data_IF_133401914274
#
_entry.id   IF_133401914274
#
_cell.length_a   1.000
_cell.length_b   1.000
_cell.length_c   1.000
_cell.angle_alpha   90.00
_cell.angle_beta   90.00
_cell.angle_gamma   90.00
#
_symmetry.space_group_name_H-M   'P 1'
#
loop_
_entity.id
_entity.type
_entity.pdbx_description
1 polymer ?
#
# COMPACT_ATOMS: atom_id res chain seq x y z
N UNK A 1 11.27 4.93 24.42
CA UNK A 1 12.68 5.88 24.00
C UNK A 1 11.66 6.98 23.77
N UNK A 2 11.48 8.20 24.63
CA UNK A 2 10.72 9.51 25.02
C UNK A 2 11.64 10.31 24.31
N UNK A 3 10.99 10.48 23.18
CA UNK A 3 11.55 11.93 22.08
C UNK A 3 11.55 13.19 23.45
N UNK A 4 12.72 13.69 24.02
CA UNK A 4 12.26 14.98 24.53
C UNK A 4 12.83 15.96 24.25
N UNK A 5 12.43 17.04 24.51
CA UNK A 5 13.29 18.49 24.29
C UNK A 5 14.36 18.73 25.40
N UNK A 6 14.59 18.32 26.33
CA UNK A 6 15.46 18.25 27.21
C UNK A 6 17.47 18.43 26.66
N UNK A 7 17.84 19.65 26.98
CA UNK A 7 19.38 19.25 26.24
C UNK A 7 20.02 17.92 26.24
N UNK A 8 19.77 17.24 26.74
CA UNK A 8 20.93 16.12 26.86
C UNK A 8 20.45 15.12 25.95
N UNK A 9 19.10 15.19 25.90
CA UNK A 9 18.29 14.36 24.79
C UNK A 9 18.55 14.88 23.14
N UNK A 10 19.02 16.10 22.57
CA UNK A 10 18.93 16.51 21.74
C UNK A 10 19.66 15.52 20.32
N UNK A 11 21.23 15.43 21.06
CA UNK A 11 21.81 14.86 20.33
C UNK A 11 21.13 13.12 19.87
N UNK A 12 20.99 12.87 20.54
CA UNK A 12 20.25 10.82 20.25
C UNK A 12 19.23 11.61 19.69
N UNK A 13 18.38 12.36 19.78
CA UNK A 13 16.99 12.60 18.66
C UNK A 13 17.57 12.66 17.49
N UNK A 14 18.44 14.20 17.19
CA UNK A 14 19.12 13.80 15.88
C UNK A 14 19.83 12.96 15.02
N UNK A 15 20.87 11.85 15.90
CA UNK A 15 21.22 10.48 15.47
C UNK A 15 20.40 9.97 15.04
N UNK A 16 19.12 9.25 15.57
CA UNK A 16 17.85 8.60 15.54
C UNK A 16 17.20 8.97 13.89
N UNK A 17 16.61 10.55 13.82
CA UNK A 17 16.36 10.84 12.80
C UNK A 17 17.28 11.19 11.29
N UNK A 18 18.66 11.35 11.69
CA UNK A 18 19.59 11.12 10.53
C UNK A 18 19.47 9.82 10.69
N UNK A 19 19.46 8.73 11.35
CA UNK A 19 19.62 7.41 10.97
C UNK A 19 18.80 6.56 10.26
N UNK A 20 17.63 7.52 10.77
CA UNK A 20 16.03 6.84 9.92
C UNK A 20 15.91 7.07 8.73
N UNK A 21 16.13 8.58 8.48
CA UNK A 21 16.59 9.10 6.99
C UNK A 21 17.90 8.57 5.90
N UNK A 22 18.48 8.16 6.59
CA UNK A 22 19.87 7.51 5.92
C UNK A 22 19.25 6.24 5.65
N UNK A 23 18.29 5.46 6.44
CA UNK A 23 17.98 4.17 6.49
C UNK A 23 16.95 4.14 4.98
N UNK A 24 15.99 5.33 5.31
CA UNK A 24 14.74 5.40 4.03
C UNK A 24 15.79 5.72 2.80
N UNK A 25 16.68 6.63 2.78
CA UNK A 25 17.12 6.88 1.31
C UNK A 25 18.56 5.33 0.98
N UNK A 26 18.57 5.31 1.75
CA UNK A 26 19.44 3.99 1.49
C UNK A 26 17.93 2.73 0.76
N UNK A 27 17.61 2.47 1.22
CA UNK A 27 16.07 2.10 0.53
C UNK A 27 15.60 2.07 -0.49
N UNK A 28 15.45 3.57 -0.82
CA UNK A 28 14.87 4.18 -2.17
C UNK A 28 15.89 3.88 -2.68
N UNK A 29 17.37 4.20 -2.76
CA UNK A 29 18.50 3.74 -3.77
C UNK A 29 18.32 2.60 -4.07
N UNK A 30 18.27 1.60 -3.53
CA UNK A 30 18.20 -0.06 -3.45
C UNK A 30 16.62 -0.42 -4.62
N UNK A 31 15.51 0.45 -4.27
CA UNK A 31 14.51 0.44 -4.70
C UNK A 31 14.35 0.48 -6.30
N UNK A 32 15.05 1.91 -6.39
CA UNK A 32 15.91 2.38 -8.20
C UNK A 32 16.74 1.42 -8.40
N UNK A 33 17.69 0.93 -7.63
CA UNK A 33 18.71 -0.25 -8.50
C UNK A 33 17.74 -1.55 -9.13
N UNK A 34 17.09 -1.84 -8.26
CA UNK A 34 15.84 -3.51 -8.65
C UNK A 34 15.90 -3.23 -9.96
N UNK A 35 14.79 -1.72 -9.78
CA UNK A 35 13.78 -1.59 -11.04
C UNK A 35 15.13 -1.19 -12.17
N UNK A 36 15.72 -0.75 -12.12
CA UNK A 36 16.73 -0.53 -13.24
C UNK A 36 17.52 -1.56 -13.67
N UNK A 37 17.44 -2.93 -12.84
CA UNK A 37 18.65 -3.75 -13.17
C UNK A 37 18.28 -5.68 -12.89
N UNK A 38 16.99 -5.56 -12.18
CA UNK A 38 15.95 -6.31 -12.12
C UNK A 38 14.70 -6.40 -12.08
N UNK A 39 14.07 -7.15 -11.95
CA UNK A 39 12.34 -7.26 -12.02
C UNK A 39 11.54 -5.99 -11.95
N UNK A 40 10.67 -5.92 -11.86
CA UNK A 40 9.65 -4.85 -12.03
C UNK A 40 9.62 -3.52 -11.31
N UNK A 41 8.80 -3.54 -10.35
CA UNK A 41 8.72 -2.48 -10.15
C UNK A 41 9.78 -2.61 -7.96
N UNK A 42 10.83 -2.02 -8.28
CA UNK A 42 11.88 -2.10 -6.81
C UNK A 42 11.36 -1.90 -5.54
N UNK A 43 10.48 -0.99 -5.56
CA UNK A 43 10.01 -0.15 -4.71
C UNK A 43 8.75 -1.09 -4.03
N UNK A 44 7.95 -1.72 -4.66
CA UNK A 44 6.74 -2.76 -4.16
C UNK A 44 8.16 -3.73 -3.73
N UNK A 45 8.53 -4.53 -4.13
CA UNK A 45 9.14 -5.56 -4.00
C UNK A 45 9.73 -5.43 -2.78
N UNK A 46 10.64 -4.07 -1.99
CA UNK A 46 11.03 -3.74 -0.95
C UNK A 46 9.87 -3.98 -0.12
N UNK A 47 8.65 -3.13 -0.04
CA UNK A 47 7.58 -3.28 0.73
C UNK A 47 6.69 -4.86 0.83
N UNK A 48 7.03 -5.58 -0.16
CA UNK A 48 6.61 -6.47 0.14
C UNK A 48 7.29 -7.83 0.76
N UNK A 49 8.77 -7.77 0.84
CA UNK A 49 9.99 -8.42 1.41
C UNK A 49 9.35 -7.96 3.17
N UNK A 50 9.26 -6.44 3.15
CA UNK A 50 8.95 -6.20 4.58
C UNK A 50 7.49 -7.12 5.18
N UNK A 51 6.94 -7.13 4.37
CA UNK A 51 5.36 -7.74 4.75
C UNK A 51 5.57 -8.85 4.97
N UNK A 52 6.29 -9.84 4.10
CA UNK A 52 6.64 -11.09 3.83
C UNK A 52 7.31 -11.81 4.98
N UNK A 53 8.25 -11.42 5.81
CA UNK A 53 9.34 -11.10 7.04
C UNK A 53 8.16 -11.48 8.03
N UNK A 54 7.80 -10.76 8.44
CA UNK A 54 6.05 -11.10 9.21
C UNK A 54 5.37 -12.36 8.87
N UNK A 55 5.35 -13.13 7.84
CA UNK A 55 4.97 -14.38 7.94
C UNK A 55 5.19 -15.35 8.77
N UNK A 56 6.80 -15.76 8.96
CA UNK A 56 7.00 -16.97 9.51
C UNK A 56 6.61 -17.17 11.06
N UNK A 57 6.28 -15.45 11.87
CA UNK A 57 5.97 -15.36 13.02
C UNK A 57 4.26 -15.68 12.97
N UNK A 58 3.41 -15.22 12.72
CA UNK A 58 2.00 -15.70 12.21
C UNK A 58 1.71 -16.89 12.30
N UNK A 59 2.63 -17.61 11.51
CA UNK A 59 2.57 -19.01 11.19
C UNK A 59 2.88 -20.02 12.32
N UNK A 60 4.10 -19.57 12.73
CA UNK A 60 4.41 -20.12 14.10
C UNK A 60 3.47 -20.09 15.23
N UNK A 61 3.13 -19.15 15.02
CA UNK A 61 1.49 -18.76 16.71
C UNK A 61 0.52 -19.31 16.05
N UNK A 62 0.08 -19.50 14.72
CA UNK A 62 -1.61 -20.50 14.59
C UNK A 62 -0.89 -21.91 14.66
N UNK A 63 0.21 -22.67 14.19
CA UNK A 63 0.49 -24.04 14.77
C UNK A 63 0.72 -24.41 16.15
N UNK A 64 1.25 -23.35 16.60
CA UNK A 64 1.06 -23.50 18.47
C UNK A 64 -0.07 -23.62 18.96
N UNK A 65 -1.22 -22.70 18.27
CA UNK A 65 -2.71 -22.91 19.16
C UNK A 65 -2.97 -24.38 18.26
N UNK A 66 -3.11 -24.81 18.81
CA UNK A 66 -3.93 -26.64 18.02
C UNK A 66 -4.72 -26.51 18.50
N UNK A 67 -5.44 -25.64 19.08
CA UNK A 67 -7.45 -25.77 19.38
C UNK A 67 -7.69 -24.95 18.00
N UNK A 68 -7.24 -24.60 17.21
CA UNK A 68 -7.66 -23.54 16.06
C UNK A 68 -7.17 -23.83 14.89
N UNK A 69 -6.49 -25.24 14.45
CA UNK A 69 -6.18 -25.44 13.04
C UNK A 69 -6.84 -24.90 11.94
N UNK A 70 -8.35 -25.61 12.42
CA UNK A 70 -9.61 -25.49 11.38
C UNK A 70 -9.57 -23.95 10.51
N UNK A 71 -9.42 -23.03 11.62
CA UNK A 71 -9.23 -21.22 11.41
C UNK A 71 -7.91 -21.18 10.87
N UNK A 72 -7.04 -21.97 11.05
CA UNK A 72 -5.82 -21.61 10.21
C UNK A 72 -5.82 -22.03 8.86
N UNK A 73 -6.85 -23.25 8.77
CA UNK A 73 -6.76 -24.05 7.15
C UNK A 73 -7.20 -22.86 6.34
N UNK A 74 -8.61 -22.45 6.88
CA UNK A 74 -9.30 -21.49 6.39
C UNK A 74 -8.48 -20.21 6.38
N UNK A 75 -7.88 -19.56 7.37
CA UNK A 75 -7.16 -18.31 6.72
C UNK A 75 -6.18 -18.42 5.66
N UNK A 76 -5.20 -19.75 5.62
CA UNK A 76 -4.64 -20.12 4.45
C UNK A 76 -5.28 -20.28 3.09
N UNK A 77 -6.84 -20.79 3.24
CA UNK A 77 -7.59 -21.23 1.84
C UNK A 77 -8.08 -19.08 1.12
N UNK A 78 -8.90 -18.40 2.05
CA UNK A 78 -8.70 -17.34 2.03
C UNK A 78 -7.88 -16.56 1.26
N UNK A 79 -6.46 -16.28 1.89
CA UNK A 79 -5.15 -15.45 1.70
C UNK A 79 -5.10 -16.10 0.21
N UNK A 80 -4.87 -17.66 -0.11
CA UNK A 80 -4.73 -17.86 -1.55
C UNK A 80 -5.90 -17.05 -2.69
N UNK A 81 -6.82 -17.69 -2.20
CA UNK A 81 -8.49 -17.15 -2.93
C UNK A 81 -7.91 -15.35 -3.16
N UNK A 82 -7.65 -14.51 -2.05
CA UNK A 82 -8.03 -13.36 -2.27
C UNK A 82 -6.53 -12.74 -2.73
N UNK A 83 -5.29 -13.42 -2.62
CA UNK A 83 -3.63 -13.15 -3.71
C UNK A 83 -4.49 -13.63 -5.70
N UNK A 84 -5.25 -14.74 -5.79
CA UNK A 84 -5.28 -14.72 -6.68
C UNK A 84 -6.97 -13.79 -7.78
N UNK A 85 -7.21 -13.46 -6.66
CA UNK A 85 -8.51 -11.98 -6.90
C UNK A 85 -7.98 -11.29 -6.92
N UNK A 86 -6.64 -10.52 -6.44
CA UNK A 86 -6.01 -9.30 -6.69
C UNK A 86 -5.09 -9.18 -8.18
N UNK A 87 -4.29 -10.74 -8.13
CA UNK A 87 -3.62 -10.79 -9.59
C UNK A 87 -4.56 -11.08 -10.81
N UNK A 88 -6.06 -11.58 -10.61
CA UNK A 88 -6.51 -11.10 -11.62
C UNK A 88 -7.16 -9.76 -12.22
N UNK A 89 -7.92 -9.16 -10.99
CA UNK A 89 -7.66 -7.86 -11.14
C UNK A 89 -6.84 -6.84 -11.78
N UNK A 90 -5.39 -7.49 -11.28
CA UNK A 90 -4.25 -6.25 -11.88
C UNK A 90 -3.96 -6.57 -13.59
N UNK A 91 -4.44 -8.15 -13.53
CA UNK A 91 -4.11 -8.23 -15.56
C UNK A 91 -5.14 -8.16 -16.09
N UNK A 92 -5.87 -7.38 -15.26
CA UNK A 92 -7.23 -7.21 -15.99
C UNK A 92 -7.21 -5.89 -17.20
N UNK A 93 -7.45 -6.38 -18.59
CA UNK A 93 -7.23 -5.10 -19.32
C UNK A 93 -8.46 -4.75 -19.89
N UNK A 94 -9.07 -3.94 -20.50
CA UNK A 94 -10.41 -3.45 -21.36
C UNK A 94 -9.74 -3.07 -22.51
N UNK A 95 -9.91 -3.60 -23.61
CA UNK A 95 -9.69 -4.22 -25.36
C UNK A 95 -10.44 -2.91 -25.55
N UNK A 96 -9.93 -1.35 -26.30
CA UNK A 96 -10.48 -0.82 -26.71
C UNK A 96 -10.45 -0.53 -28.26
N UNK A 97 -11.43 -1.07 -29.46
CA UNK A 97 -11.12 -1.13 -30.59
C UNK A 97 -10.92 -0.02 -31.32
N UNK A 98 -9.85 0.48 -31.79
CA UNK A 98 -9.23 1.62 -32.61
C UNK A 98 -9.28 0.82 -33.89
N UNK A 99 -10.05 2.25 -35.07
CA UNK A 99 -10.14 1.89 -36.11
C UNK A 99 -9.30 2.98 -36.64
N UNK A 100 -7.86 2.47 -37.29
CA UNK A 100 -6.94 3.62 -38.44
C UNK A 100 -7.65 4.33 -39.48
N UNK A 101 -7.55 5.54 -40.09
CA UNK A 101 -8.13 5.57 -41.46
C UNK A 101 -7.22 5.61 -42.40
N UNK A 102 -6.09 4.37 -42.15
CA UNK A 102 -4.93 4.29 -43.05
C UNK A 102 -5.41 3.94 -44.45
N UNK A 103 -5.69 4.83 -45.62
CA UNK A 103 -5.50 4.09 -46.87
C UNK A 103 -4.38 3.78 -47.51
N UNK A 104 -4.01 3.21 -48.26
CA UNK A 104 -3.05 2.60 -48.95
C UNK A 104 -2.99 2.83 -50.02
N UNK A 105 -2.37 3.75 -51.13
CA UNK A 105 -2.72 3.89 -52.84
C UNK A 105 -1.76 2.43 -52.89
N UNK A 106 -2.54 1.91 -53.55
CA UNK A 106 -1.85 0.55 -54.14
C UNK A 106 -2.40 0.57 -55.59
N UNK A 107 -1.76 0.97 -57.00
CA UNK A 107 -1.75 0.26 -58.46
C UNK A 107 -3.13 1.06 -58.46
N UNK A 108 -3.42 2.32 -58.48
CA UNK A 108 -4.47 3.26 -59.12
C UNK A 108 -5.74 3.37 -57.82
N UNK A 109 -5.72 2.34 -57.23
CA UNK A 109 -7.26 1.91 -56.48
C UNK A 109 -6.18 1.92 -54.76
N UNK A 110 -7.79 2.76 -54.27
CA UNK A 110 -7.34 3.13 -52.52
C UNK A 110 -8.27 2.12 -51.68
N UNK A 111 -7.46 1.24 -50.95
CA UNK A 111 -7.48 0.14 -50.63
C UNK A 111 -7.70 0.86 -49.12
N UNK A 112 -8.66 0.41 -48.61
CA UNK A 112 -9.18 0.61 -46.27
C UNK A 112 -8.13 -0.47 -45.89
N UNK A 113 -7.41 -0.72 -45.58
CA UNK A 113 -6.75 -1.43 -44.57
C UNK A 113 -7.34 -1.64 -42.97
N UNK A 114 -8.40 -2.14 -43.25
CA UNK A 114 -9.12 -2.31 -41.99
C UNK A 114 -8.59 -3.14 -40.90
N UNK A 115 -7.22 -2.82 -40.57
CA UNK A 115 -6.53 -3.40 -39.27
C UNK A 115 -7.73 -2.76 -37.74
N UNK A 116 -7.68 -4.37 -37.13
CA UNK A 116 -8.52 -4.16 -35.99
C UNK A 116 -7.07 -3.65 -35.13
N UNK A 117 -7.05 -2.74 -34.47
CA UNK A 117 -5.92 -2.28 -33.38
C UNK A 117 -6.68 -2.35 -32.28
N UNK A 118 -6.65 -2.52 -31.10
CA UNK A 118 -6.79 -2.37 -29.67
C UNK A 118 -5.92 -1.68 -29.05
N UNK A 119 -6.45 -1.16 -28.51
CA UNK A 119 -5.62 -0.12 -26.82
C UNK A 119 -5.95 -0.69 -25.77
N UNK A 120 -4.80 -1.65 -25.17
CA UNK A 120 -4.68 -2.44 -23.98
C UNK A 120 -5.24 -1.05 -22.85
N UNK A 121 -6.29 -1.17 -22.00
CA UNK A 121 -6.38 -0.38 -20.62
C UNK A 121 -6.12 -1.17 -19.56
N UNK A 122 -5.35 -0.90 -19.05
CA UNK A 122 -5.26 -1.57 -17.22
C UNK A 122 -6.63 -1.22 -16.50
N UNK A 123 -7.44 -1.81 -16.03
CA UNK A 123 -8.68 -1.53 -15.22
C UNK A 123 -7.94 -0.82 -13.85
N UNK A 124 -6.83 -1.79 -13.45
CA UNK A 124 -6.24 -0.59 -12.11
C UNK A 124 -5.10 -0.03 -12.69
N UNK A 125 -4.88 1.03 -12.77
CA UNK A 125 -4.17 1.84 -13.60
C UNK A 125 -3.29 2.50 -12.17
N UNK A 126 -3.89 2.55 -10.83
CA UNK A 126 -3.04 3.65 -9.67
C UNK A 126 -2.69 2.25 -9.27
N UNK A 127 -2.61 0.72 -8.92
CA UNK A 127 -2.04 0.21 -8.16
C UNK A 127 -2.12 -0.01 -6.91
N UNK A 128 -1.40 0.29 -5.87
CA UNK A 128 -1.07 0.22 -4.32
C UNK A 128 -0.96 1.36 -3.92
N UNK A 129 -0.52 2.62 -4.59
CA UNK A 129 -0.37 4.09 -4.13
C UNK A 129 -1.32 4.63 -3.23
N UNK A 130 -2.77 4.44 -3.86
CA UNK A 130 -3.49 5.04 -3.32
C UNK A 130 -3.78 4.41 -1.64
N UNK A 131 -3.72 3.29 -1.77
CA UNK A 131 -3.56 2.23 -0.41
C UNK A 131 -2.63 3.17 0.93
N UNK A 132 -1.54 3.77 0.02
CA UNK A 132 -0.74 3.96 1.16
C UNK A 132 -0.96 4.94 1.23
N UNK A 133 -1.16 5.98 0.59
CA UNK A 133 -1.84 7.33 1.19
C UNK A 133 -2.76 7.37 1.99
N UNK A 134 -3.62 6.48 2.05
CA UNK A 134 -5.22 6.49 2.46
C UNK A 134 -4.90 6.30 3.82
N UNK A 135 -3.74 5.00 4.40
CA UNK A 135 -3.47 4.79 5.38
C UNK A 135 -2.34 5.81 6.28
N UNK A 136 -1.99 6.31 4.76
CA UNK A 136 -0.88 7.23 6.06
C UNK A 136 -1.87 8.78 6.23
N UNK A 137 -2.81 9.12 5.86
CA UNK A 137 -3.70 10.23 5.83
C UNK A 137 -4.18 9.83 7.31
N UNK A 138 -5.19 8.30 7.30
CA UNK A 138 -6.19 8.14 8.26
C UNK A 138 -5.36 7.97 9.75
N UNK A 139 -4.06 7.45 9.27
CA UNK A 139 -2.90 7.16 10.56
C UNK A 139 -2.40 8.88 11.59
N UNK A 140 -2.40 9.69 10.47
CA UNK A 140 -1.96 10.94 11.29
C UNK A 140 -2.56 11.44 12.04
N UNK A 141 -3.94 11.51 12.56
CA UNK A 141 -4.93 12.36 13.33
C UNK A 141 -4.49 11.36 14.64
N UNK A 142 -4.43 10.32 14.05
CA UNK A 142 -4.79 9.13 15.33
C UNK A 142 -3.54 9.61 16.32
N UNK A 143 -2.08 9.36 15.68
CA UNK A 143 -1.08 9.76 16.15
C UNK A 143 -0.79 10.81 16.52
N UNK A 144 -0.89 12.16 16.30
CA UNK A 144 -1.30 13.74 16.93
C UNK A 144 -1.80 13.31 18.04
N UNK A 145 -3.02 12.31 18.31
CA UNK A 145 -3.92 12.87 19.23
C UNK A 145 -3.12 11.53 20.41
N UNK A 146 -2.56 10.99 20.13
CA UNK A 146 -1.68 10.04 21.14
C UNK A 146 -0.94 10.90 21.94
N UNK A 147 -0.20 11.82 21.48
CA UNK A 147 0.19 12.96 22.11
C UNK A 147 -0.27 13.28 23.50
N UNK A 148 -1.47 14.16 23.21
CA UNK A 148 -2.67 14.74 23.73
C UNK A 148 -3.30 13.60 24.53
N UNK A 149 -3.04 12.67 24.68
CA UNK A 149 -4.21 11.57 25.88
C UNK A 149 -3.72 11.89 26.93
N UNK A 150 -2.14 11.97 27.04
CA UNK A 150 -1.87 11.60 28.56
C UNK A 150 -2.38 12.47 29.11
N UNK A 151 -2.01 13.97 28.64
CA UNK A 151 -3.14 15.20 29.40
C UNK A 151 -4.06 14.89 29.87
N UNK A 152 -3.98 15.64 31.28
CA UNK A 152 -5.47 15.85 32.25
C UNK A 152 -6.38 16.78 31.56
N UNK A 153 -7.51 16.23 32.12
CA UNK A 153 -8.43 17.03 31.58
C UNK A 153 -9.57 16.90 30.29
N UNK A 154 -10.59 18.31 29.97
CA UNK A 154 -11.29 17.80 28.40
C UNK A 154 -10.40 17.80 27.52
N UNK A 155 -8.89 18.47 27.55
CA UNK A 155 -7.91 17.86 25.82
C UNK A 155 -7.84 16.65 26.17
N UNK A 156 -7.22 15.63 27.13
CA UNK A 156 -7.63 14.55 27.23
C UNK A 156 -8.00 13.32 26.72
N UNK A 157 -9.22 13.77 27.09
CA UNK A 157 -10.79 13.07 26.60
C UNK A 157 -11.40 13.18 25.62
N UNK A 158 -11.32 14.27 25.04
CA UNK A 158 -11.31 14.76 23.02
C UNK A 158 -9.96 13.70 22.93
N UNK A 159 -8.85 14.22 22.88
CA UNK A 159 -8.06 13.45 22.56
C UNK A 159 -7.84 12.16 22.44
N UNK A 160 -8.50 10.85 23.53
CA UNK A 160 -8.71 9.74 23.46
C UNK A 160 -9.78 9.54 22.77
N UNK A 161 -11.03 10.23 22.74
CA UNK A 161 -12.04 9.51 21.85
C UNK A 161 -11.58 10.06 20.37
N UNK A 162 -10.48 10.82 20.15
CA UNK A 162 -9.94 10.74 18.57
C UNK A 162 -9.14 9.56 18.25
N UNK A 163 -8.40 9.18 19.32
CA UNK A 163 -7.69 7.90 19.29
C UNK A 163 -8.00 6.81 18.90
N UNK A 164 -9.48 6.83 19.97
CA UNK A 164 -10.46 5.67 19.85
C UNK A 164 -11.19 5.68 18.35
N UNK A 165 -11.77 6.57 17.74
CA UNK A 165 -11.85 6.92 16.32
C UNK A 165 -10.98 6.79 15.55
N UNK A 166 -10.07 6.46 15.73
CA UNK A 166 -8.94 6.60 14.45
C UNK A 166 -7.99 5.24 14.49
N UNK A 167 -8.40 4.40 15.28
CA UNK A 167 -7.74 2.97 15.40
C UNK A 167 -8.69 1.90 14.59
N UNK A 168 -7.98 1.16 14.19
CA UNK A 168 -8.01 -0.22 13.14
C UNK A 168 -9.35 -1.24 13.47
N UNK A 169 -10.01 -0.83 14.60
CA UNK A 169 -11.09 -1.32 15.53
C UNK A 169 -12.44 -0.65 15.57
N UNK A 170 -12.13 0.65 14.70
CA UNK A 170 -12.85 1.50 14.65
C UNK A 170 -13.82 1.26 13.25
N UNK A 171 -15.04 1.41 13.80
CA UNK A 171 -15.77 1.23 12.14
C UNK A 171 -15.78 2.39 11.09
N UNK A 172 -15.39 4.00 11.84
CA UNK A 172 -15.25 4.75 10.34
C UNK A 172 -13.81 4.91 10.18
N UNK A 173 -12.91 3.98 10.76
CA UNK A 173 -11.35 4.24 10.32
C UNK A 173 -11.50 3.63 8.92
N UNK A 174 -12.10 2.48 8.79
CA UNK A 174 -12.48 1.59 7.50
C UNK A 174 -12.93 2.34 6.30
N UNK A 175 -14.08 3.13 6.87
CA UNK A 175 -14.73 3.98 6.14
C UNK A 175 -14.03 5.07 5.40
N UNK A 176 -13.03 5.36 6.20
CA UNK A 176 -12.52 6.90 5.66
C UNK A 176 -11.42 5.89 4.58
N UNK A 177 -10.54 4.97 4.98
CA UNK A 177 -10.11 4.11 4.22
C UNK A 177 -10.42 4.05 3.21
N UNK A 178 -11.44 3.58 3.00
CA UNK A 178 -12.45 3.05 1.91
C UNK A 178 -12.56 4.30 1.30
N UNK A 179 -13.19 5.58 1.77
CA UNK A 179 -13.23 6.64 0.43
C UNK A 179 -12.16 7.31 0.01
N UNK A 180 -11.15 7.15 1.15
CA UNK A 180 -9.93 8.18 0.38
C UNK A 180 -9.54 7.46 -0.44
N UNK A 181 -9.33 5.63 -0.57
CA UNK A 181 -8.47 4.71 -1.61
C UNK A 181 -9.43 4.97 -2.89
N UNK A 182 -10.97 5.06 -2.39
CA UNK A 182 -11.79 5.71 -3.62
C UNK A 182 -11.39 7.02 -4.91
N UNK A 183 -10.84 7.50 -3.76
CA UNK A 183 -10.48 9.61 -4.10
C UNK A 183 -9.06 9.16 -4.64
N UNK A 184 -8.32 8.60 -4.13
CA UNK A 184 -7.17 8.85 -5.27
C UNK A 184 -7.12 7.71 -6.46
#
# INVERSE_FOLDING_TARGET
>A
TSVGYSGDMLLPTLAAILSMTAGTMFLVWLGELITERGIGNGISLIIFSGIVVGFPGLITQGFLDRDNLLGMGFFIIIGVLIVALIVLFNEAHRRIPVQYGRSIFRGGRMYRQSGASYIPLRINSAGMIPLIFAFSIVILPGTIATYFASSGGVLGDVARTFVSLFTPTAALYWVLVFILVAIF
#
